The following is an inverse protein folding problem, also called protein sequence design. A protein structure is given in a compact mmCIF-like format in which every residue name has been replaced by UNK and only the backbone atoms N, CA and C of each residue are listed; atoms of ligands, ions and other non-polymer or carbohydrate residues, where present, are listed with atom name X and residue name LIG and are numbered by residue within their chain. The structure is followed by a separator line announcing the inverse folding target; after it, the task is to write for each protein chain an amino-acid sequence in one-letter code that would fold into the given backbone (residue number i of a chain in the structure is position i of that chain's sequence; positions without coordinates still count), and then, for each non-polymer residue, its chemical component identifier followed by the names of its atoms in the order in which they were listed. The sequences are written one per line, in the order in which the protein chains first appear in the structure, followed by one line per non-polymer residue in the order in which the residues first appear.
data_IF_162078184542
#
_entry.id   IF_162078184542
#
_cell.length_a   1.000
_cell.length_b   1.000
_cell.length_c   1.000
_cell.angle_alpha   90.00
_cell.angle_beta   90.00
_cell.angle_gamma   90.00
#
_symmetry.space_group_name_H-M   'P 1'
#
loop_
_entity.id
_entity.type
_entity.pdbx_description
1 polymer ?
#
# COMPACT_ATOMS: atom_id res chain seq x y z
N UNK A 1 20.58 0.59 -10.50
CA UNK A 1 19.76 0.71 -9.00
C UNK A 1 18.47 0.24 -9.36
N UNK A 2 18.18 -0.31 -8.97
CA UNK A 2 16.31 -0.98 -8.62
C UNK A 2 15.72 -1.82 -7.52
N UNK A 3 16.77 -1.72 -6.77
CA UNK A 3 16.32 -2.15 -5.48
C UNK A 3 15.87 -1.32 -4.11
N UNK A 4 14.64 -1.00 -3.71
CA UNK A 4 14.54 -0.17 -2.71
C UNK A 4 15.07 -0.79 -1.53
N UNK A 5 15.40 0.55 -0.77
CA UNK A 5 16.93 0.43 0.27
C UNK A 5 15.59 1.06 1.44
N UNK A 6 15.28 -0.01 2.81
CA UNK A 6 14.76 0.64 4.29
C UNK A 6 14.93 0.46 4.78
N UNK A 7 15.57 2.05 5.22
CA UNK A 7 16.13 2.58 6.25
C UNK A 7 15.73 2.30 7.65
N UNK A 8 16.15 1.95 8.86
CA UNK A 8 15.85 1.89 10.35
C UNK A 8 14.81 3.43 10.04
N UNK A 9 13.36 3.05 10.31
CA UNK A 9 12.33 4.17 10.58
C UNK A 9 11.65 3.93 9.49
N UNK A 10 12.02 3.18 8.25
CA UNK A 10 10.91 3.34 7.21
C UNK A 10 9.31 2.69 7.72
N UNK A 11 8.89 2.02 8.44
CA UNK A 11 7.79 1.72 8.70
C UNK A 11 7.16 2.70 9.95
N UNK A 12 7.77 3.72 10.30
CA UNK A 12 7.36 5.06 11.02
C UNK A 12 7.01 5.61 9.70
N UNK A 13 8.02 6.11 9.23
CA UNK A 13 7.98 7.12 7.77
C UNK A 13 6.87 6.66 7.12
N UNK A 14 6.61 5.49 6.77
CA UNK A 14 5.07 4.82 6.10
C UNK A 14 3.65 4.81 6.71
N UNK A 15 3.47 4.64 8.25
CA UNK A 15 2.79 5.15 8.95
C UNK A 15 2.63 6.76 8.90
N UNK A 16 3.65 7.49 8.70
CA UNK A 16 2.94 9.08 8.11
C UNK A 16 2.94 9.03 7.04
N UNK A 17 3.14 8.69 6.25
CA UNK A 17 2.53 9.34 4.94
C UNK A 17 1.23 8.53 4.80
N UNK A 18 0.88 7.28 5.26
CA UNK A 18 -0.35 6.67 5.13
C UNK A 18 -1.54 7.85 5.82
N UNK A 19 -0.88 8.39 7.32
CA UNK A 19 -2.03 9.18 7.86
C UNK A 19 -2.25 10.46 6.92
N UNK A 20 -1.26 10.77 6.66
CA UNK A 20 -1.25 12.04 5.62
C UNK A 20 -2.08 11.92 3.81
N UNK A 21 -2.02 10.92 3.92
CA UNK A 21 -3.03 10.79 2.62
C UNK A 21 -4.76 10.76 2.53
N UNK A 22 -5.24 11.64 1.53
CA UNK A 22 -6.34 11.86 1.15
C UNK A 22 -7.27 10.79 1.03
N UNK A 23 -8.99 10.73 1.48
CA UNK A 23 -9.77 9.49 1.38
C UNK A 23 -9.44 8.88 0.32
N UNK A 24 -9.68 8.05 -0.04
CA UNK A 24 -9.52 7.00 -1.07
C UNK A 24 -8.09 7.14 -2.12
N UNK A 25 -7.02 7.38 -1.31
CA UNK A 25 -5.77 6.94 -1.52
C UNK A 25 -5.09 6.20 -1.13
N UNK A 26 -4.51 4.91 -1.44
CA UNK A 26 -3.83 4.05 -0.62
C UNK A 26 -2.59 3.20 -1.59
N UNK A 27 -1.59 2.82 -0.62
CA UNK A 27 -0.20 2.92 -0.78
C UNK A 27 -0.01 1.48 -1.63
N UNK A 28 0.66 0.57 -2.26
CA UNK A 28 0.93 -0.18 -2.62
C UNK A 28 2.09 -0.40 -3.60
N UNK A 29 3.02 -1.61 -3.20
CA UNK A 29 4.66 -1.69 -4.17
C UNK A 29 5.48 -1.77 -3.35
N UNK A 30 6.60 -1.60 -4.16
CA UNK A 30 7.93 -2.82 -3.87
C UNK A 30 8.89 -1.30 -2.49
N UNK A 31 7.67 -0.17 -2.55
CA UNK A 31 8.68 1.09 -2.19
C UNK A 31 8.38 0.85 -0.31
N UNK A 32 7.01 0.32 -0.02
CA UNK A 32 6.60 0.49 0.76
C UNK A 32 6.61 -1.10 1.75
N UNK A 33 5.80 -1.86 1.80
CA UNK A 33 5.64 -3.09 2.30
C UNK A 33 6.66 -4.59 1.86
N UNK A 34 7.89 -5.19 1.21
CA UNK A 34 8.42 -5.72 1.02
C UNK A 34 8.51 -5.14 -0.33
N UNK A 35 9.79 -5.91 -0.73
CA UNK A 35 10.23 -5.79 -2.12
C UNK A 35 10.29 -6.66 -3.14
N UNK A 36 9.49 -8.01 -2.66
CA UNK A 36 9.27 -8.96 -3.98
C UNK A 36 8.03 -8.61 -4.25
N UNK A 37 8.06 -9.47 -6.28
CA UNK A 37 6.87 -9.21 -6.55
C UNK A 37 5.48 -9.73 -6.32
N UNK A 38 5.80 -11.01 -5.13
CA UNK A 38 4.52 -11.55 -4.16
C UNK A 38 4.07 -10.25 -3.44
N UNK A 39 4.46 -9.89 -2.82
CA UNK A 39 4.89 -8.50 -1.98
C UNK A 39 3.75 -7.79 -2.57
N UNK A 40 4.36 -7.51 -3.72
CA UNK A 40 3.55 -5.64 -4.28
C UNK A 40 1.96 -6.27 -4.82
N UNK A 41 1.92 -7.38 -5.64
CA UNK A 41 0.62 -8.05 -5.57
C UNK A 41 -0.08 -8.17 -4.27
N UNK A 42 0.42 -8.52 -3.33
CA UNK A 42 -0.87 -8.57 -1.79
C UNK A 42 -1.13 -7.44 -1.71
N UNK A 43 0.36 -6.50 -1.34
CA UNK A 43 -0.31 -5.18 -1.13
C UNK A 43 -1.39 -4.26 -2.09
N UNK A 44 -1.25 -4.51 -3.45
CA UNK A 44 -2.01 -4.30 -4.32
C UNK A 44 -3.63 -4.60 -3.96
N UNK A 45 -4.20 -5.93 -4.23
CA UNK A 45 -5.13 -6.53 -3.25
C UNK A 45 -5.72 -6.05 -2.02
N UNK A 46 -5.33 -5.92 -1.44
CA UNK A 46 -5.40 -5.84 0.10
C UNK A 46 -5.68 -4.07 -0.17
N UNK A 47 -5.39 -2.85 -0.76
CA UNK A 47 -5.44 -1.92 -0.78
C UNK A 47 -6.38 -1.39 -2.00
N UNK A 48 -6.67 -2.50 -2.99
CA UNK A 48 -8.04 -2.29 -3.85
C UNK A 48 -9.25 -2.88 -2.71
N UNK A 49 -9.46 -3.72 -2.02
CA UNK A 49 -10.06 -4.15 -0.98
C UNK A 49 -10.74 -3.24 0.10
N UNK A 50 -9.46 -2.43 0.60
CA UNK A 50 -9.90 -1.33 0.97
C UNK A 50 -10.23 -0.43 0.48
N UNK A 51 -10.18 0.04 -0.25
CA UNK A 51 -10.85 0.85 -1.25
C UNK A 51 -12.09 0.62 -1.71
N UNK A 52 -12.61 -0.60 -1.91
CA UNK A 52 -13.56 -0.71 -2.34
C UNK A 52 -14.66 -0.86 -1.15
N UNK A 53 -14.03 -1.33 0.32
CA UNK A 53 -14.90 -1.31 1.16
C UNK A 53 -15.41 -0.03 1.35
N UNK A 54 -14.10 1.01 1.52
CA UNK A 54 -14.29 2.50 2.28
C UNK A 54 -15.60 3.18 1.58
N UNK A 55 -15.19 3.05 -0.28
CA UNK A 55 -16.41 3.47 -0.81
C UNK A 55 -17.58 3.47 -0.51
N UNK A 56 -17.86 1.90 -0.14
CA UNK A 56 -19.08 1.28 -0.20
C UNK A 56 -19.41 0.61 -1.67
N UNK A 57 -18.87 -0.19 -2.29
CA UNK A 57 -18.92 -0.30 -3.89
C UNK A 57 -19.12 -1.55 -3.72
N UNK A 58 -20.17 -2.49 -4.13
CA UNK A 58 -19.90 -4.01 -4.76
C UNK A 58 -19.09 -4.13 -5.81
N UNK A 59 -17.79 -4.80 -5.75
CA UNK A 59 -17.90 -5.34 -7.02
C UNK A 59 -17.76 -6.69 -7.12
N UNK A 60 -19.02 -6.81 -7.92
CA UNK A 60 -19.27 -8.20 -8.97
C UNK A 60 -17.99 -8.86 -9.53
N UNK A 61 -18.08 -10.36 -8.57
CA UNK A 61 -17.27 -11.35 -9.20
C UNK A 61 -17.63 -11.96 -10.25
#
# INVERSE_FOLDING_TARGET
RANPQYDVGHLEKLSTIEKSLPEGIRLAGSAYRGVGVPDCVKQGREAAEKLVKQLGITIAT
#
